data_IF_801027627348
#
_entry.id   IF_801027627348
#
_cell.length_a   1.000
_cell.length_b   1.000
_cell.length_c   1.000
_cell.angle_alpha   90.00
_cell.angle_beta   90.00
_cell.angle_gamma   90.00
#
_symmetry.space_group_name_H-M   'P 1'
#
loop_
_entity.id
_entity.type
_entity.pdbx_description
1 polymer ?
#
# COMPACT_ATOMS: atom_id res chain seq x y z
N UNK A 1 -62.28 26.10 -29.96
CA UNK A 1 -60.88 25.82 -29.99
C UNK A 1 -60.06 26.57 -29.62
N UNK A 2 -59.47 26.82 -28.43
CA UNK A 2 -58.38 27.92 -27.87
C UNK A 2 -57.05 26.95 -28.30
N UNK A 3 -56.16 27.59 -28.81
CA UNK A 3 -54.97 26.57 -29.05
C UNK A 3 -53.82 26.61 -27.82
N UNK A 4 -53.55 24.99 -28.41
CA UNK A 4 -52.18 24.39 -27.61
C UNK A 4 -51.06 25.87 -27.61
N UNK A 5 -50.45 26.01 -26.81
CA UNK A 5 -49.69 27.06 -26.44
C UNK A 5 -48.39 26.20 -25.36
N UNK A 6 -47.87 24.86 -25.80
CA UNK A 6 -47.18 23.95 -25.13
C UNK A 6 -46.07 24.80 -26.19
N UNK A 7 -44.96 25.52 -25.24
CA UNK A 7 -44.23 25.64 -25.59
C UNK A 7 -42.57 26.11 -24.52
N UNK A 8 -42.16 24.77 -24.41
CA UNK A 8 -40.56 24.85 -23.93
C UNK A 8 -40.00 25.22 -22.61
N UNK A 9 -40.09 23.99 -21.45
CA UNK A 9 -39.15 23.98 -20.39
C UNK A 9 -37.73 23.07 -20.84
N UNK A 10 -36.84 24.82 -20.67
CA UNK A 10 -35.63 24.01 -21.45
C UNK A 10 -35.04 24.07 -20.49
N UNK A 11 -35.06 23.10 -19.40
CA UNK A 11 -34.02 23.15 -18.14
C UNK A 11 -32.44 22.59 -18.32
N UNK A 12 -31.33 23.87 -18.39
CA UNK A 12 -30.25 23.73 -19.01
C UNK A 12 -30.09 22.98 -17.73
N UNK A 13 -29.52 21.97 -17.70
CA UNK A 13 -28.54 21.10 -16.91
C UNK A 13 -27.03 21.20 -17.47
N UNK A 14 -26.04 22.07 -16.93
CA UNK A 14 -24.95 21.78 -17.15
C UNK A 14 -24.22 20.81 -16.46
N UNK A 15 -23.60 20.09 -17.08
CA UNK A 15 -23.07 19.02 -16.55
C UNK A 15 -21.62 19.43 -15.63
N UNK A 16 -21.89 19.31 -14.28
CA UNK A 16 -20.21 19.73 -13.79
C UNK A 16 -19.13 18.98 -14.10
N UNK A 17 -18.71 18.62 -14.57
CA UNK A 17 -17.04 17.96 -14.80
C UNK A 17 -16.61 17.77 -13.27
N UNK A 18 -17.27 17.51 -12.22
CA UNK A 18 -16.11 17.21 -11.37
C UNK A 18 -15.17 16.75 -11.53
N UNK A 19 -14.09 16.57 -11.64
CA UNK A 19 -12.68 15.64 -11.86
C UNK A 19 -12.39 15.54 -10.27
N UNK A 20 -13.15 14.83 -9.95
CA UNK A 20 -12.53 13.41 -8.73
C UNK A 20 -11.21 13.49 -8.59
N UNK A 21 -10.64 14.29 -8.33
CA UNK A 21 -9.42 14.28 -7.59
C UNK A 21 -9.70 13.05 -6.58
N UNK A 22 -9.52 11.65 -7.34
CA UNK A 22 -9.73 10.33 -6.20
C UNK A 22 -8.43 10.68 -5.13
N UNK A 23 -8.47 11.01 -4.04
CA UNK A 23 -7.89 11.16 -3.58
C UNK A 23 -7.13 9.58 -3.08
N UNK A 24 -6.15 9.35 -3.40
CA UNK A 24 -4.91 8.33 -3.60
C UNK A 24 -5.13 8.39 -2.53
N UNK A 25 -6.09 6.80 -1.87
CA UNK A 25 -5.89 6.65 -0.41
C UNK A 25 -4.53 6.15 -0.48
N UNK A 26 -3.46 6.43 0.63
CA UNK A 26 -2.30 5.76 0.16
C UNK A 26 -2.52 4.24 0.27
N UNK A 27 -2.63 3.51 -0.46
CA UNK A 27 -2.44 1.84 -0.83
C UNK A 27 -2.30 1.66 0.22
N UNK A 28 -3.16 1.12 1.12
CA UNK A 28 -2.70 0.78 2.78
C UNK A 28 -1.43 -0.44 2.45
N UNK A 29 -0.42 0.27 3.03
CA UNK A 29 0.67 -0.44 3.35
C UNK A 29 0.61 -1.96 3.55
N UNK A 30 1.12 -2.76 3.21
CA UNK A 30 0.28 -3.94 3.46
C UNK A 30 1.43 -4.80 3.96
N UNK A 31 0.77 -4.73 5.51
CA UNK A 31 1.98 -5.35 6.13
C UNK A 31 1.89 -6.78 6.80
N UNK A 32 2.92 -7.35 7.12
CA UNK A 32 2.81 -8.95 7.91
C UNK A 32 3.85 -9.00 9.07
N UNK A 33 3.20 -10.02 9.96
CA UNK A 33 3.81 -10.24 10.67
C UNK A 33 4.16 -11.19 11.36
N UNK A 34 5.51 -11.76 11.45
CA UNK A 34 6.09 -13.05 11.46
C UNK A 34 7.01 -13.40 12.60
N UNK A 35 7.32 -14.69 13.38
CA UNK A 35 7.89 -14.79 14.64
C UNK A 35 8.98 -15.49 13.95
N UNK A 36 10.63 -15.11 14.35
CA UNK A 36 11.54 -15.53 13.50
C UNK A 36 12.35 -17.14 14.60
N UNK A 37 12.89 -18.35 14.23
CA UNK A 37 13.34 -19.02 15.16
C UNK A 37 14.94 -18.89 15.02
N UNK A 38 15.34 -19.60 16.04
CA UNK A 38 16.87 -19.88 16.10
C UNK A 38 17.59 -19.96 14.36
N UNK A 39 18.74 -19.31 14.01
CA UNK A 39 19.06 -19.84 12.81
C UNK A 39 18.64 -18.76 11.58
N UNK A 40 17.50 -18.04 11.52
CA UNK A 40 16.83 -16.98 11.03
C UNK A 40 17.91 -15.57 10.68
N UNK A 41 18.04 -15.23 9.96
CA UNK A 41 18.92 -14.55 9.34
C UNK A 41 17.96 -12.81 8.79
N UNK A 42 18.85 -11.73 8.45
CA UNK A 42 17.77 -10.50 7.94
C UNK A 42 17.53 -10.95 6.42
N UNK A 43 18.60 -11.82 5.95
CA UNK A 43 18.19 -12.25 4.39
C UNK A 43 17.70 -12.42 4.33
N UNK A 44 16.88 -13.96 5.07
CA UNK A 44 15.53 -14.41 5.27
C UNK A 44 14.38 -13.65 5.56
N UNK A 45 14.55 -13.04 6.14
CA UNK A 45 13.48 -12.07 6.96
C UNK A 45 12.68 -11.01 5.33
N UNK A 46 13.86 -10.58 4.86
CA UNK A 46 13.96 -9.82 3.78
C UNK A 46 13.72 -10.32 2.80
N UNK A 47 13.68 -11.90 2.22
CA UNK A 47 13.37 -12.76 0.86
C UNK A 47 11.62 -13.03 1.47
N UNK A 48 11.34 -13.40 2.71
CA UNK A 48 10.02 -13.02 3.03
C UNK A 48 8.98 -12.08 2.95
N UNK A 49 9.41 -11.10 3.73
CA UNK A 49 8.82 -9.98 3.35
C UNK A 49 8.80 -9.56 1.58
N UNK A 50 9.68 -9.80 1.23
CA UNK A 50 9.41 -9.76 -0.44
C UNK A 50 8.77 -10.56 -1.42
N UNK A 51 8.65 -11.35 -0.81
CA UNK A 51 7.42 -12.35 -1.12
C UNK A 51 6.15 -12.46 -0.93
N UNK A 52 5.73 -12.25 0.90
CA UNK A 52 5.03 -12.45 0.99
C UNK A 52 3.63 -10.73 0.41
N UNK A 53 4.81 -9.66 0.72
CA UNK A 53 4.30 -8.44 0.27
C UNK A 53 4.41 -8.07 -1.71
N UNK A 54 4.65 -9.05 -2.55
CA UNK A 54 5.40 -9.07 -4.07
C UNK A 54 5.72 -7.83 -4.36
N UNK A 55 6.59 -7.34 -3.64
CA UNK A 55 7.38 -6.20 -4.05
C UNK A 55 8.78 -6.27 -3.09
N UNK A 56 9.49 -6.02 -3.65
CA UNK A 56 11.55 -5.09 -3.01
C UNK A 56 11.36 -4.05 -2.35
N UNK A 57 10.14 -3.22 -2.66
CA UNK A 57 10.06 -1.81 -1.73
C UNK A 57 8.81 -2.15 -0.58
N UNK A 58 9.71 -2.28 0.72
CA UNK A 58 9.20 -2.90 1.79
C UNK A 58 10.22 -2.02 2.95
N UNK A 59 9.82 -1.89 4.29
CA UNK A 59 10.49 -1.44 5.33
C UNK A 59 9.85 -2.52 6.67
N UNK A 60 11.21 -2.40 7.44
CA UNK A 60 10.54 -3.23 8.99
C UNK A 60 10.39 -2.22 9.82
N UNK A 61 9.45 -2.46 10.39
CA UNK A 61 9.14 -1.00 11.60
C UNK A 61 10.04 -1.34 12.49
N UNK A 62 10.73 -2.28 13.10
CA UNK A 62 11.71 -2.54 14.09
C UNK A 62 13.29 -2.02 13.86
N UNK A 63 13.81 -1.58 12.91
CA UNK A 63 14.66 -1.41 12.39
C UNK A 63 16.20 -2.41 12.70
N UNK A 64 15.43 -3.80 12.95
CA UNK A 64 16.43 -5.00 13.21
C UNK A 64 17.43 -5.34 12.10
N UNK A 65 16.23 -5.26 10.74
CA UNK A 65 16.86 -5.40 9.44
C UNK A 65 16.73 -4.27 8.46
N UNK A 66 17.71 -4.01 7.72
CA UNK A 66 17.61 -2.96 6.73
C UNK A 66 18.73 -3.19 5.53
N UNK A 67 17.61 -3.33 4.50
CA UNK A 67 18.32 -3.60 3.31
C UNK A 67 19.09 -2.80 2.54
N UNK A 68 20.41 -3.39 2.46
CA UNK A 68 21.76 -2.26 1.83
C UNK A 68 21.85 -2.57 0.50
N UNK A 69 21.71 -1.73 -0.45
CA UNK A 69 22.22 -1.88 -1.52
C UNK A 69 23.60 -2.88 -2.23
N UNK A 70 23.78 -3.66 -2.57
CA UNK A 70 24.36 -4.50 -2.98
C UNK A 70 25.58 -5.28 -1.90
N UNK A 71 25.00 -5.40 -0.54
CA UNK A 71 25.15 -6.49 0.59
C UNK A 71 24.16 -7.28 0.69
N UNK A 72 22.75 -7.07 0.25
CA UNK A 72 21.66 -7.61 1.01
C UNK A 72 21.45 -6.86 2.07
N UNK A 73 20.25 -7.65 2.86
CA UNK A 73 19.93 -7.60 4.63
C UNK A 73 21.10 -7.87 5.39
N UNK A 74 21.13 -6.93 5.98
CA UNK A 74 22.01 -6.65 7.52
C UNK A 74 21.17 -6.17 8.90
N UNK A 75 21.77 -6.73 9.73
CA UNK A 75 21.21 -6.80 10.94
C UNK A 75 21.74 -7.86 11.37
N UNK A 76 21.01 -8.11 12.74
CA UNK A 76 20.70 -9.33 13.73
C UNK A 76 19.74 -9.55 14.12
N UNK A 77 18.05 -10.34 13.89
CA UNK A 77 17.30 -10.65 14.53
C UNK A 77 17.33 -11.60 15.55
N UNK A 78 16.82 -10.99 16.64
CA UNK A 78 16.53 -12.35 17.76
C UNK A 78 15.33 -13.11 17.60
N UNK A 79 15.92 -14.39 17.68
CA UNK A 79 14.53 -15.69 17.92
C UNK A 79 13.78 -15.41 18.87
N UNK A 80 12.54 -15.98 18.58
CA UNK A 80 11.33 -15.74 19.89
C UNK A 80 11.06 -14.37 19.38
N UNK A 81 11.17 -13.35 18.79
CA UNK A 81 10.74 -12.13 19.05
C UNK A 81 9.65 -12.07 17.20
N UNK A 82 9.00 -11.27 17.40
CA UNK A 82 7.86 -11.38 16.42
C UNK A 82 8.16 -9.70 15.62
N UNK A 83 8.46 -9.72 14.26
CA UNK A 83 9.16 -8.71 13.46
C UNK A 83 7.37 -8.35 12.60
N UNK A 84 7.58 -6.86 12.24
CA UNK A 84 6.88 -6.52 11.33
C UNK A 84 7.29 -5.75 9.83
N UNK A 85 6.83 -5.98 8.58
CA UNK A 85 6.97 -5.63 7.19
C UNK A 85 6.08 -5.22 6.44
N UNK A 86 6.64 -3.90 6.47
CA UNK A 86 5.21 -3.43 5.46
C UNK A 86 5.75 -2.85 3.59
N UNK A 87 4.89 -3.00 3.13
CA UNK A 87 4.87 -2.42 1.45
C UNK A 87 5.35 -0.94 1.78
N UNK A 88 6.28 -0.85 1.19
CA UNK A 88 6.72 1.15 0.92
C UNK A 88 5.62 1.58 0.03
#
# INVERSE_FOLDING_TARGET
MRGFFAILLVFLFTAVNGNVETCKSPTPNNCVTFSVTQGTGCAWMCNYCANQLGTNNYYFTDNVCTYQQGTGCVGNPLAGVSYTCCSA
#
